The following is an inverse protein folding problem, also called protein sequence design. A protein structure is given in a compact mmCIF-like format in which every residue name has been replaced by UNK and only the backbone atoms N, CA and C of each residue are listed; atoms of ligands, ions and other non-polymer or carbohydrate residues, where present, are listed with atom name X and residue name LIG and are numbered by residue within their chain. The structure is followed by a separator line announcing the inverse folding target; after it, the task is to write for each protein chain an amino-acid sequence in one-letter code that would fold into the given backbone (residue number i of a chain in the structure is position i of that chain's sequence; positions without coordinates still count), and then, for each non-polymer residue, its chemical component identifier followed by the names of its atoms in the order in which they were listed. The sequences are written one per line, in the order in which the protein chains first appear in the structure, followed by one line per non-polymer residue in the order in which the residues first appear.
data_IF_865352039989
#
_entry.id   IF_865352039989
#
_cell.length_a   1.000
_cell.length_b   1.000
_cell.length_c   1.000
_cell.angle_alpha   90.00
_cell.angle_beta   90.00
_cell.angle_gamma   90.00
#
_symmetry.space_group_name_H-M   'P 1'
#
loop_
_entity.id
_entity.type
_entity.pdbx_description
1 polymer ?
#
# COMPACT_ATOMS: atom_id res chain seq x y z
N UNK A 1 64.56 5.93 0.54
CA UNK A 1 63.96 6.77 -0.31
C UNK A 1 62.65 6.42 -0.40
N UNK A 2 61.77 6.99 0.21
CA UNK A 2 60.26 6.45 0.19
C UNK A 2 59.61 7.32 0.59
N UNK A 3 58.86 7.34 -1.27
CA UNK A 3 57.39 8.42 -1.75
C UNK A 3 56.34 7.83 -0.45
N UNK A 4 55.80 8.53 -0.21
CA UNK A 4 54.55 8.63 0.21
C UNK A 4 53.70 9.17 -0.51
N UNK A 5 52.89 8.56 -1.31
CA UNK A 5 51.95 8.64 -1.90
C UNK A 5 50.73 9.12 -1.11
N UNK A 6 50.21 10.33 -0.99
CA UNK A 6 49.35 11.35 -0.29
C UNK A 6 48.25 12.08 -1.24
N UNK A 7 47.41 10.62 -1.77
CA UNK A 7 45.95 11.03 -2.02
C UNK A 7 44.76 10.15 -2.07
N UNK A 8 44.28 10.55 -0.56
CA UNK A 8 42.74 10.26 -0.17
C UNK A 8 42.22 10.98 0.36
N UNK A 9 41.46 12.02 -1.04
CA UNK A 9 40.36 12.93 -1.26
C UNK A 9 39.50 12.17 -0.44
N UNK A 10 38.90 11.92 0.66
CA UNK A 10 37.97 11.73 1.54
C UNK A 10 36.38 12.24 0.75
N UNK A 11 36.12 12.32 0.05
CA UNK A 11 34.85 13.20 -0.62
C UNK A 11 33.63 13.22 0.61
N UNK A 12 33.60 13.74 1.45
CA UNK A 12 32.53 14.00 2.70
C UNK A 12 31.13 14.14 1.92
N UNK A 13 31.30 12.84 1.77
CA UNK A 13 29.37 12.52 1.39
C UNK A 13 28.74 12.90 1.82
N UNK A 14 27.58 13.97 1.71
CA UNK A 14 26.15 15.11 2.32
C UNK A 14 25.81 13.90 2.99
N UNK A 15 25.79 14.26 4.76
CA UNK A 15 24.85 13.15 5.60
C UNK A 15 23.12 13.69 5.22
N UNK A 16 22.94 14.09 4.59
CA UNK A 16 21.23 14.04 4.00
C UNK A 16 21.14 13.12 3.17
N UNK A 17 19.71 12.58 2.61
CA UNK A 17 19.17 11.93 1.91
C UNK A 17 18.62 12.74 0.74
N UNK A 18 18.52 13.93 1.18
CA UNK A 18 18.09 14.95 -0.17
C UNK A 18 18.88 14.86 -1.43
N UNK A 19 17.94 15.06 -2.48
CA UNK A 19 18.81 15.14 -3.79
C UNK A 19 19.24 16.61 -3.86
N UNK A 20 20.69 16.90 -4.68
CA UNK A 20 20.78 18.29 -4.59
C UNK A 20 19.95 19.26 -4.95
N UNK A 21 19.14 19.00 -6.36
CA UNK A 21 18.54 20.02 -7.18
C UNK A 21 17.12 20.03 -6.19
N UNK A 22 17.12 19.13 -5.03
CA UNK A 22 15.93 19.63 -3.86
C UNK A 22 16.40 20.75 -2.89
N UNK A 23 17.50 20.31 -2.88
CA UNK A 23 18.50 21.29 -1.43
C UNK A 23 18.82 22.69 -2.13
N UNK A 24 18.85 22.69 -3.45
CA UNK A 24 19.05 23.85 -4.31
C UNK A 24 17.64 24.81 -4.44
N UNK A 25 16.45 24.02 -4.58
CA UNK A 25 15.17 24.32 -4.38
C UNK A 25 14.55 24.94 -2.89
N UNK A 26 14.98 24.43 -2.03
CA UNK A 26 15.16 24.80 -1.06
C UNK A 26 15.21 26.14 -0.29
N UNK A 27 17.06 26.20 -1.08
CA UNK A 27 17.36 27.33 -0.78
C UNK A 27 17.03 28.77 -1.17
N UNK A 28 16.62 28.91 -2.59
CA UNK A 28 16.05 29.35 -3.35
C UNK A 28 15.16 29.66 -2.72
N UNK A 29 13.42 28.97 -3.18
CA UNK A 29 12.31 29.35 -2.31
C UNK A 29 11.95 28.34 -1.09
N UNK A 30 12.18 28.42 0.33
CA UNK A 30 12.29 27.49 1.30
C UNK A 30 10.63 28.24 1.98
N UNK A 31 10.10 29.05 1.49
CA UNK A 31 8.90 29.65 2.08
C UNK A 31 7.62 28.50 1.25
N UNK A 32 8.09 27.85 0.24
CA UNK A 32 7.24 27.00 -0.83
C UNK A 32 7.21 25.44 0.30
N UNK A 33 7.93 25.37 1.09
CA UNK A 33 7.98 23.82 1.66
C UNK A 33 7.90 23.82 3.37
N UNK A 34 6.64 23.38 4.18
CA UNK A 34 6.47 22.98 5.31
C UNK A 34 7.59 21.93 5.77
N UNK A 35 7.67 22.28 7.04
CA UNK A 35 8.58 22.06 8.14
C UNK A 35 8.33 20.41 8.37
N UNK A 36 7.57 19.97 8.82
CA UNK A 36 7.16 18.85 8.93
C UNK A 36 7.31 17.78 7.81
N UNK A 37 6.68 18.18 6.47
CA UNK A 37 6.96 17.39 5.22
C UNK A 37 8.41 17.42 4.50
N UNK A 38 9.51 18.13 5.16
CA UNK A 38 10.94 18.64 5.01
C UNK A 38 11.20 17.33 5.88
N UNK A 39 11.32 17.25 7.15
CA UNK A 39 11.58 16.74 8.01
C UNK A 39 11.19 15.04 7.55
N UNK A 40 10.21 14.73 7.77
CA UNK A 40 9.26 13.52 6.76
C UNK A 40 10.12 12.94 5.85
N UNK A 41 10.45 14.09 4.94
CA UNK A 41 11.44 13.42 3.72
C UNK A 41 12.58 13.01 3.84
N UNK A 42 13.80 13.40 5.32
CA UNK A 42 14.33 13.63 5.46
C UNK A 42 14.52 12.19 6.24
N UNK A 43 13.96 12.00 7.14
CA UNK A 43 13.40 10.92 8.42
C UNK A 43 13.31 9.55 7.34
N UNK A 44 12.62 9.34 5.98
CA UNK A 44 12.25 8.25 5.29
C UNK A 44 13.32 7.59 5.02
N UNK A 45 14.67 8.03 5.09
CA UNK A 45 15.82 7.40 4.48
C UNK A 45 15.95 6.29 5.70
N UNK A 46 16.18 5.43 5.46
CA UNK A 46 16.68 4.08 6.72
C UNK A 46 17.99 4.07 7.07
N UNK A 47 18.63 5.02 6.69
CA UNK A 47 20.08 5.22 6.61
C UNK A 47 20.67 5.95 8.10
N UNK A 48 19.86 6.61 8.28
CA UNK A 48 19.81 7.58 9.76
C UNK A 48 18.76 7.27 10.37
N UNK A 49 19.38 7.52 11.72
CA UNK A 49 18.57 7.12 12.93
C UNK A 49 17.21 8.08 13.13
N UNK A 50 16.17 7.23 13.53
CA UNK A 50 15.16 8.07 13.68
C UNK A 50 14.86 9.36 14.11
N UNK A 51 14.19 10.23 13.57
CA UNK A 51 14.30 11.98 13.86
C UNK A 51 14.02 12.01 15.52
N UNK A 52 15.01 12.76 16.56
CA UNK A 52 14.53 12.78 17.56
C UNK A 52 14.80 11.63 18.62
N UNK A 53 15.57 10.55 18.28
CA UNK A 53 15.86 9.21 19.30
C UNK A 53 17.50 9.50 19.45
N UNK A 54 18.18 10.38 18.67
CA UNK A 54 19.96 10.67 18.54
C UNK A 54 19.93 11.47 20.24
N UNK A 55 20.84 10.58 20.78
CA UNK A 55 21.29 10.69 22.25
C UNK A 55 22.18 12.33 21.91
N UNK A 56 22.92 12.27 20.91
CA UNK A 56 23.53 13.94 20.66
C UNK A 56 23.42 14.15 19.46
N UNK A 57 23.74 15.78 19.28
CA UNK A 57 22.79 16.50 18.57
C UNK A 57 23.64 16.36 16.93
N UNK A 58 25.10 15.53 17.28
CA UNK A 58 26.19 15.67 16.14
C UNK A 58 25.56 14.46 15.24
N UNK A 59 24.73 13.40 15.70
CA UNK A 59 24.44 11.95 15.46
C UNK A 59 23.62 12.44 14.26
N UNK A 60 22.47 13.81 14.06
CA UNK A 60 21.57 13.69 12.93
C UNK A 60 22.25 14.86 11.91
N UNK A 61 22.00 14.24 10.57
CA UNK A 61 22.38 14.90 9.75
C UNK A 61 22.15 16.30 9.29
N UNK A 62 20.99 16.81 9.71
CA UNK A 62 20.77 18.36 10.03
C UNK A 62 20.60 19.34 11.32
N UNK A 63 20.37 20.21 11.02
CA UNK A 63 20.30 21.19 12.06
C UNK A 63 19.24 22.11 12.22
N UNK A 64 18.29 22.00 13.20
CA UNK A 64 17.30 22.99 12.96
C UNK A 64 17.56 24.69 14.23
N UNK A 65 16.98 25.28 14.00
CA UNK A 65 16.72 26.33 15.00
C UNK A 65 15.85 27.46 14.23
N UNK A 66 16.24 28.60 15.27
CA UNK A 66 14.99 29.59 14.91
C UNK A 66 15.43 30.96 14.37
N UNK A 67 14.98 31.30 13.51
CA UNK A 67 15.75 33.28 13.05
C UNK A 67 14.66 33.83 13.95
N UNK A 68 15.82 35.16 14.05
CA UNK A 68 15.43 36.07 15.20
C UNK A 68 15.09 36.94 14.36
N UNK A 69 13.37 36.98 14.43
CA UNK A 69 12.35 37.98 13.36
C UNK A 69 11.29 38.44 14.21
N UNK A 70 10.86 39.65 14.42
CA UNK A 70 9.70 40.71 14.47
C UNK A 70 8.60 41.02 13.72
N UNK A 71 8.57 40.34 12.74
CA UNK A 71 7.81 40.12 11.62
C UNK A 71 6.72 38.94 12.16
N UNK A 72 5.67 39.13 11.76
CA UNK A 72 4.70 38.02 11.65
C UNK A 72 5.38 36.86 10.64
N UNK A 73 5.46 35.39 10.95
CA UNK A 73 5.84 34.55 9.94
C UNK A 73 5.69 34.23 8.46
N UNK A 74 5.69 35.07 7.15
CA UNK A 74 4.90 34.61 6.16
C UNK A 74 5.01 32.99 5.36
N UNK A 75 5.98 32.58 6.28
CA UNK A 75 6.31 31.24 5.91
C UNK A 75 6.83 30.09 7.37
N UNK A 76 6.45 29.10 7.21
CA UNK A 76 7.50 27.88 8.29
C UNK A 76 9.11 28.40 8.42
N UNK A 77 9.78 28.08 7.21
CA UNK A 77 10.95 27.93 6.91
C UNK A 77 11.41 29.09 6.54
N UNK A 78 12.26 29.77 7.46
CA UNK A 78 12.78 31.13 6.73
C UNK A 78 14.25 31.11 6.39
N UNK A 79 14.75 30.00 5.95
CA UNK A 79 15.99 29.56 5.72
C UNK A 79 16.70 28.42 5.29
N UNK A 80 17.16 27.74 4.50
CA UNK A 80 18.10 26.39 4.52
C UNK A 80 19.30 26.57 4.09
N UNK A 81 20.21 26.10 4.83
CA UNK A 81 22.07 26.49 4.54
C UNK A 81 22.55 25.07 4.30
N UNK A 82 23.34 24.62 3.44
CA UNK A 82 24.08 23.70 3.76
C UNK A 82 25.40 24.45 4.55
N UNK A 83 26.14 23.79 5.54
CA UNK A 83 27.33 24.18 6.62
C UNK A 83 27.71 22.64 6.85
N UNK A 84 29.06 22.51 7.00
CA UNK A 84 29.74 21.38 7.40
C UNK A 84 28.87 20.15 7.18
N UNK A 85 28.48 19.55 5.91
CA UNK A 85 28.04 18.70 5.34
C UNK A 85 26.37 18.48 6.07
N UNK A 86 25.91 19.52 6.67
CA UNK A 86 24.68 19.13 7.77
C UNK A 86 23.45 20.18 6.82
N UNK A 87 22.71 20.13 6.51
CA UNK A 87 21.41 20.61 6.47
C UNK A 87 21.20 21.68 7.98
N UNK A 88 21.46 22.95 7.91
CA UNK A 88 20.67 23.97 8.85
C UNK A 88 19.57 24.66 8.14
N UNK A 89 18.29 24.29 8.92
CA UNK A 89 17.00 24.86 8.77
C UNK A 89 16.80 25.66 9.70
N UNK A 90 16.14 26.88 9.56
CA UNK A 90 15.92 27.92 10.46
C UNK A 90 14.13 28.20 10.15
N UNK A 91 13.46 28.11 11.63
CA UNK A 91 12.28 28.07 11.52
C UNK A 91 12.08 29.85 11.84
N UNK A 92 10.58 30.69 11.09
CA UNK A 92 10.28 31.60 11.57
C UNK A 92 9.62 31.21 12.82
N UNK A 93 8.62 30.39 13.13
CA UNK A 93 7.81 30.07 14.47
C UNK A 93 8.54 28.99 15.25
N UNK A 94 7.55 28.63 15.86
CA UNK A 94 8.23 27.34 16.81
C UNK A 94 9.52 27.34 17.75
N UNK A 95 9.89 28.84 18.27
CA UNK A 95 10.49 28.66 19.40
C UNK A 95 10.41 29.47 20.00
N UNK A 96 11.69 30.00 20.62
CA UNK A 96 11.81 30.99 21.44
C UNK A 96 11.72 32.48 21.72
N UNK A 97 12.28 32.82 20.55
CA UNK A 97 12.34 34.11 20.03
C UNK A 97 10.96 34.36 18.83
N UNK A 98 10.70 35.85 18.75
CA UNK A 98 9.55 36.48 17.97
C UNK A 98 8.52 36.65 18.60
N UNK A 99 7.76 37.48 18.12
CA UNK A 99 6.27 38.26 18.33
C UNK A 99 5.52 37.40 19.10
N UNK A 100 5.58 35.74 18.92
CA UNK A 100 4.58 34.93 19.88
C UNK A 100 5.60 33.63 20.66
N UNK A 101 6.70 33.75 20.86
CA UNK A 101 7.86 33.34 21.68
C UNK A 101 7.41 33.98 23.14
N UNK A 102 7.66 32.92 23.90
CA UNK A 102 7.65 33.11 25.30
C UNK A 102 8.65 33.93 26.21
N UNK A 103 10.13 33.85 25.46
CA UNK A 103 10.93 35.31 25.76
C UNK A 103 10.29 36.75 25.79
N UNK A 104 10.67 37.64 26.55
CA UNK A 104 10.26 38.91 26.48
C UNK A 104 11.02 39.55 24.58
N UNK A 105 9.90 40.21 24.13
CA UNK A 105 10.59 40.56 23.24
C UNK A 105 11.94 41.55 22.45
N UNK A 106 12.43 41.77 24.09
CA UNK A 106 13.86 42.56 23.85
C UNK A 106 14.52 41.70 23.80
N UNK A 107 14.76 40.42 23.95
CA UNK A 107 15.86 39.28 24.00
C UNK A 107 16.03 38.65 22.58
N UNK A 108 14.94 39.05 21.59
CA UNK A 108 14.41 38.71 20.72
C UNK A 108 15.41 40.26 19.76
N UNK A 109 14.78 41.06 19.71
CA UNK A 109 15.71 42.62 19.25
C UNK A 109 16.88 42.15 19.63
N UNK A 110 17.55 41.84 20.57
CA UNK A 110 19.22 41.77 20.81
C UNK A 110 19.97 40.49 19.86
N UNK A 111 19.03 39.87 20.16
CA UNK A 111 19.11 38.05 19.28
C UNK A 111 19.26 38.50 17.90
N UNK A 112 18.55 39.68 17.32
CA UNK A 112 18.20 40.23 16.14
C UNK A 112 19.38 41.14 16.03
N UNK A 113 19.63 42.08 16.30
CA UNK A 113 20.95 43.25 16.41
C UNK A 113 22.03 42.82 16.73
N UNK A 114 22.39 41.81 17.29
CA UNK A 114 23.95 40.88 17.22
C UNK A 114 24.25 40.09 16.19
N UNK A 115 23.20 39.39 15.85
CA UNK A 115 23.10 38.29 14.75
C UNK A 115 23.58 39.39 13.35
N UNK A 116 22.35 40.52 13.02
CA UNK A 116 22.52 41.23 11.81
C UNK A 116 23.10 42.65 11.68
N UNK A 117 23.77 43.28 12.62
CA UNK A 117 24.64 44.00 13.01
C UNK A 117 25.86 43.92 13.46
N UNK A 118 25.82 43.22 13.73
CA UNK A 118 27.56 42.64 14.73
C UNK A 118 27.88 41.29 14.35
N UNK A 119 27.12 40.72 13.27
CA UNK A 119 27.41 39.18 12.52
C UNK A 119 27.78 38.55 14.10
N UNK A 120 27.40 38.52 14.97
CA UNK A 120 27.53 37.58 16.32
C UNK A 120 26.27 36.82 16.99
N UNK A 121 26.03 35.59 15.45
CA UNK A 121 25.02 34.24 15.82
C UNK A 121 25.22 33.74 17.27
N UNK A 122 25.81 33.88 18.27
CA UNK A 122 26.54 33.11 19.72
C UNK A 122 25.17 32.86 20.11
N UNK A 123 24.16 33.69 20.64
CA UNK A 123 23.39 33.81 21.37
C UNK A 123 22.06 33.33 20.82
N UNK A 124 21.67 33.20 19.62
CA UNK A 124 21.51 32.35 18.87
C UNK A 124 21.39 31.27 18.64
N UNK A 125 22.70 30.85 17.93
CA UNK A 125 23.13 29.38 18.41
C UNK A 125 23.07 28.75 19.30
N UNK A 126 23.43 29.47 20.98
CA UNK A 126 23.23 28.87 22.23
C UNK A 126 21.66 28.63 22.11
N UNK A 127 20.71 29.17 21.73
CA UNK A 127 19.34 29.05 21.40
C UNK A 127 18.71 27.55 21.00
N UNK A 128 20.02 27.61 19.74
CA UNK A 128 19.48 26.54 19.00
C UNK A 128 19.76 25.32 19.30
N UNK A 129 20.78 25.32 20.19
CA UNK A 129 20.50 23.85 21.08
C UNK A 129 19.45 23.45 21.84
N UNK A 130 18.61 23.92 22.11
CA UNK A 130 17.40 23.31 22.72
C UNK A 130 16.53 23.88 21.64
N UNK A 131 16.04 24.94 20.77
CA UNK A 131 15.01 24.40 19.62
C UNK A 131 15.36 23.15 18.63
N UNK A 132 16.64 22.60 18.69
CA UNK A 132 17.32 21.77 17.60
C UNK A 132 16.45 20.51 18.22
N UNK A 133 16.81 20.17 19.62
CA UNK A 133 16.26 19.37 20.61
C UNK A 133 14.56 19.21 20.83
N UNK A 134 13.87 19.90 21.24
CA UNK A 134 12.72 20.11 21.33
C UNK A 134 11.93 19.92 19.40
N UNK A 135 12.29 20.45 18.42
CA UNK A 135 11.61 20.40 17.33
C UNK A 135 11.51 19.15 16.91
N UNK A 136 12.49 18.42 17.07
CA UNK A 136 13.00 17.42 16.55
C UNK A 136 11.79 15.94 17.48
N UNK A 137 11.79 16.82 19.11
CA UNK A 137 10.77 15.50 19.62
C UNK A 137 9.44 16.04 19.22
N UNK A 138 9.26 17.60 19.09
CA UNK A 138 8.08 17.78 17.89
C UNK A 138 7.12 16.98 16.64
N UNK A 139 8.62 16.81 15.80
CA UNK A 139 8.23 16.14 15.13
C UNK A 139 8.24 14.56 15.35
N UNK A 140 8.78 13.82 16.07
CA UNK A 140 8.79 13.02 16.61
C UNK A 140 7.37 12.46 16.93
N UNK A 141 6.85 13.61 18.21
CA UNK A 141 4.80 13.28 18.63
C UNK A 141 4.44 13.38 17.10
N UNK A 142 4.64 14.46 16.35
CA UNK A 142 3.92 14.39 14.79
C UNK A 142 3.84 12.56 13.78
N UNK A 143 5.00 12.71 13.96
CA UNK A 143 5.03 11.40 13.35
C UNK A 143 4.57 10.38 13.67
N UNK A 144 3.95 10.13 14.96
CA UNK A 144 3.98 8.76 15.93
C UNK A 144 2.36 9.00 15.60
N UNK A 145 1.71 10.14 15.20
CA UNK A 145 -0.01 10.46 15.30
C UNK A 145 -0.02 9.87 13.76
N UNK A 146 0.88 9.68 12.61
CA UNK A 146 0.56 10.19 11.19
C UNK A 146 1.05 8.80 10.59
N UNK A 147 -0.14 7.99 10.46
CA UNK A 147 -0.40 6.70 9.59
C UNK A 147 0.73 6.56 8.10
N UNK A 148 0.97 7.61 7.92
CA UNK A 148 1.93 8.22 6.47
C UNK A 148 3.48 8.48 7.07
N UNK A 149 3.65 8.71 7.56
CA UNK A 149 5.29 8.82 8.26
C UNK A 149 5.74 7.42 9.11
N UNK A 150 4.57 6.51 9.36
CA UNK A 150 4.69 5.05 9.63
C UNK A 150 5.00 4.37 8.55
N UNK A 151 4.60 4.54 7.76
CA UNK A 151 4.54 3.80 6.32
C UNK A 151 6.08 3.82 5.66
N UNK A 152 6.61 5.06 5.64
CA UNK A 152 7.99 5.51 5.19
C UNK A 152 8.99 4.59 5.64
N UNK A 153 8.81 3.60 7.24
CA UNK A 153 9.97 2.91 8.06
C UNK A 153 8.82 1.76 8.43
N UNK A 154 8.69 0.74 7.12
CA UNK A 154 7.80 -0.72 7.83
C UNK A 154 8.43 -1.42 9.13
N UNK A 155 9.80 -1.25 9.10
CA UNK A 155 10.11 -2.03 10.65
C UNK A 155 9.42 -1.51 11.63
N UNK A 156 8.96 0.07 12.08
CA UNK A 156 8.28 1.05 13.44
C UNK A 156 7.06 0.91 12.76
N UNK A 157 6.18 0.65 12.00
CA UNK A 157 4.91 0.80 11.38
C UNK A 157 3.79 0.49 12.14
N UNK A 158 2.97 0.97 12.86
CA UNK A 158 1.99 0.46 14.22
C UNK A 158 0.67 0.56 13.52
N UNK A 159 0.14 1.70 12.29
CA UNK A 159 -0.56 1.31 12.72
C UNK A 159 -1.46 0.56 11.69
N UNK A 160 -0.52 0.42 10.52
CA UNK A 160 -1.00 -1.17 9.64
C UNK A 160 -1.59 -2.45 10.86
N UNK A 161 -0.64 -2.69 11.85
CA UNK A 161 -0.86 -3.64 12.39
C UNK A 161 -1.94 -3.58 13.60
N UNK A 162 -2.36 -2.27 14.32
CA UNK A 162 -3.65 -1.95 15.24
C UNK A 162 -4.99 -1.88 13.83
N UNK A 163 -4.81 -2.03 12.74
CA UNK A 163 -5.91 -2.07 11.35
C UNK A 163 -5.60 -3.57 11.15
N UNK A 164 -4.76 -4.23 11.22
CA UNK A 164 -4.66 -5.71 11.20
C UNK A 164 -5.24 -6.17 12.29
N UNK A 165 -5.35 -5.61 13.17
CA UNK A 165 -5.56 -6.69 14.68
C UNK A 165 -6.60 -6.57 14.81
N UNK A 166 -7.59 -5.34 14.24
CA UNK A 166 -8.77 -5.11 14.43
C UNK A 166 -9.52 -5.76 13.77
N UNK A 167 -9.31 -6.03 12.53
CA UNK A 167 -9.60 -7.00 11.42
C UNK A 167 -9.58 -8.51 11.34
N UNK A 168 -8.62 -9.00 12.52
CA UNK A 168 -8.59 -9.96 13.00
C UNK A 168 -7.18 -10.83 11.96
N UNK A 169 -6.04 -10.09 11.37
CA UNK A 169 -5.39 -10.28 10.35
C UNK A 169 -3.93 -10.21 10.84
N UNK A 170 -3.30 -11.24 10.93
CA UNK A 170 -1.52 -11.33 11.43
C UNK A 170 -0.82 -10.87 10.27
N UNK A 171 -0.29 -9.46 10.40
CA UNK A 171 0.40 -8.71 9.32
C UNK A 171 1.56 -9.46 9.20
N UNK A 172 1.98 -10.50 9.66
CA UNK A 172 3.08 -11.36 9.37
C UNK A 172 2.67 -12.00 7.88
N UNK A 173 1.54 -12.56 8.01
CA UNK A 173 1.02 -13.47 7.24
C UNK A 173 0.48 -13.60 6.24
N UNK A 174 -0.23 -11.84 6.32
CA UNK A 174 -0.46 -11.12 4.77
C UNK A 174 0.69 -10.64 3.74
N UNK A 175 1.91 -10.45 4.46
CA UNK A 175 2.69 -10.52 3.51
C UNK A 175 3.41 -11.53 2.74
N UNK A 176 2.76 -12.29 2.69
CA UNK A 176 3.03 -14.07 1.87
C UNK A 176 2.19 -14.26 0.96
N UNK A 177 1.32 -13.74 0.68
CA UNK A 177 0.32 -14.04 -0.26
C UNK A 177 0.37 -12.62 -2.31
N UNK A 178 -0.15 -13.24 -2.82
CA UNK A 178 -0.15 -12.38 -3.77
C UNK A 178 -0.95 -10.83 -4.12
N UNK A 179 -1.74 -11.22 -2.84
CA UNK A 179 -2.06 -9.44 -2.24
C UNK A 179 -1.44 -8.51 -1.49
N UNK A 180 -1.26 -7.23 -1.82
CA UNK A 180 -0.26 -6.74 -1.19
C UNK A 180 -0.78 -6.39 0.45
N UNK A 181 -0.13 -6.07 1.32
CA UNK A 181 -0.52 -6.05 2.58
C UNK A 181 -1.52 -4.71 2.53
N UNK A 182 -1.25 -3.84 2.15
CA UNK A 182 -2.32 -2.70 2.22
C UNK A 182 -3.56 -2.71 1.59
N UNK A 183 -3.70 -3.73 0.90
CA UNK A 183 -5.16 -3.98 -0.17
C UNK A 183 -5.83 -4.48 0.88
N UNK A 184 -5.39 -5.43 1.72
CA UNK A 184 -6.49 -6.03 2.35
C UNK A 184 -6.82 -5.34 3.47
N UNK A 185 -5.56 -4.22 4.22
CA UNK A 185 -6.29 -3.75 5.55
C UNK A 185 -7.45 -2.45 4.58
N UNK A 186 -7.03 -2.23 3.43
CA UNK A 186 -8.18 -0.82 2.84
C UNK A 186 -9.72 -1.62 2.99
N UNK A 187 -9.46 -2.74 3.14
CA UNK A 187 -11.04 -3.61 2.93
C UNK A 187 -11.40 -4.02 4.49
N UNK A 188 -10.61 -3.61 5.42
CA UNK A 188 -10.63 -3.71 7.02
C UNK A 188 -12.51 -3.20 7.60
N UNK A 189 -13.02 -2.72 7.12
CA UNK A 189 -14.48 -2.03 7.28
C UNK A 189 -15.75 -3.32 6.64
N UNK A 190 -15.01 -4.00 5.62
CA UNK A 190 -15.87 -4.90 5.33
C UNK A 190 -15.35 -6.29 5.66
N UNK A 191 -14.20 -6.76 6.23
CA UNK A 191 -13.41 -8.03 6.91
C UNK A 191 -13.86 -7.61 8.03
N UNK A 192 -14.12 -7.04 9.24
CA UNK A 192 -14.00 -6.81 10.72
C UNK A 192 -15.77 -7.24 10.65
N UNK A 193 -16.52 -7.59 9.65
CA UNK A 193 -17.95 -7.63 10.12
C UNK A 193 -17.89 -9.07 10.21
N UNK A 194 -18.20 -10.27 10.94
CA UNK A 194 -19.19 -11.43 11.03
C UNK A 194 -19.75 -12.08 9.52
N UNK A 195 -20.27 -10.78 9.74
CA UNK A 195 -21.62 -11.37 8.31
C UNK A 195 -21.57 -10.95 7.06
N UNK A 196 -20.59 -11.75 6.54
CA UNK A 196 -19.95 -11.72 5.33
C UNK A 196 -21.61 -11.41 4.07
N UNK A 197 -21.43 -10.05 3.46
CA UNK A 197 -22.60 -10.55 2.73
C UNK A 197 -21.86 -10.21 0.81
N UNK A 198 -23.11 -10.28 -0.33
CA UNK A 198 -22.36 -10.30 -1.41
C UNK A 198 -21.78 -8.85 -1.96
N UNK A 199 -22.78 -7.76 -1.06
CA UNK A 199 -22.50 -6.48 -1.86
C UNK A 199 -21.07 -6.02 -1.06
N UNK A 200 -20.50 -6.24 -0.20
CA UNK A 200 -19.79 -5.94 0.38
C UNK A 200 -17.87 -7.01 -0.76
N UNK A 201 -18.40 -7.88 -0.72
CA UNK A 201 -17.43 -8.79 -2.07
C UNK A 201 -17.22 -7.97 -2.95
N UNK A 202 -18.15 -7.97 -4.02
CA UNK A 202 -18.23 -7.01 -5.07
C UNK A 202 -17.94 -5.42 -4.53
N UNK A 203 -18.35 -4.75 -3.67
CA UNK A 203 -17.86 -3.68 -3.43
C UNK A 203 -16.03 -3.39 -2.85
N UNK A 204 -15.54 -4.77 -2.57
CA UNK A 204 -14.09 -4.38 -2.56
C UNK A 204 -13.51 -4.98 -3.73
N UNK A 205 -14.08 -6.20 -4.28
CA UNK A 205 -13.74 -6.42 -5.80
C UNK A 205 -13.52 -5.37 -7.08
N UNK A 206 -14.41 -4.55 -6.72
CA UNK A 206 -14.46 -3.37 -7.78
C UNK A 206 -13.30 -2.16 -6.97
N UNK A 207 -13.45 -1.74 -6.57
CA UNK A 207 -12.32 -0.88 -5.74
C UNK A 207 -11.03 -1.27 -6.19
N UNK A 208 -10.78 -2.98 -5.88
CA UNK A 208 -9.22 -3.39 -5.65
C UNK A 208 -8.85 -3.23 -7.30
N UNK A 209 -9.84 -3.75 -7.97
CA UNK A 209 -9.71 -4.35 -9.53
C UNK A 209 -9.69 -3.06 -10.37
N UNK A 210 -10.57 -2.04 -10.24
CA UNK A 210 -11.48 -0.69 -10.70
C UNK A 210 -12.13 -1.73 -11.82
N UNK A 211 -13.09 -2.67 -11.69
CA UNK A 211 -13.65 -3.24 -13.16
C UNK A 211 -15.03 -3.22 -12.16
N UNK A 212 -16.06 -3.59 -12.99
CA UNK A 212 -17.51 -3.85 -12.76
C UNK A 212 -17.50 -5.08 -12.25
N UNK A 213 -18.33 -5.33 -11.25
CA UNK A 213 -19.00 -6.96 -10.75
C UNK A 213 -19.80 -7.25 -9.95
N UNK A 214 -20.04 -8.63 -10.62
CA UNK A 214 -21.08 -9.08 -9.60
C UNK A 214 -21.54 -10.30 -9.37
N UNK A 215 -22.17 -10.34 -8.21
CA UNK A 215 -22.17 -11.49 -7.50
C UNK A 215 -23.50 -12.41 -7.78
N UNK A 216 -23.70 -13.53 -8.74
CA UNK A 216 -24.57 -14.35 -8.80
C UNK A 216 -24.69 -15.50 -7.52
N UNK A 217 -25.86 -15.36 -6.55
CA UNK A 217 -26.03 -16.27 -5.70
C UNK A 217 -27.02 -17.24 -6.05
N UNK A 218 -26.58 -18.54 -5.64
CA UNK A 218 -27.77 -19.58 -5.35
C UNK A 218 -27.71 -20.30 -6.70
N UNK A 219 -26.10 -20.61 -7.62
CA UNK A 219 -25.64 -20.93 -8.81
C UNK A 219 -25.74 -22.52 -8.77
N UNK A 220 -26.51 -22.81 -9.41
CA UNK A 220 -26.85 -24.28 -9.57
C UNK A 220 -25.45 -25.22 -9.91
N UNK A 221 -25.56 -25.84 -9.27
CA UNK A 221 -24.19 -27.22 -8.99
C UNK A 221 -24.64 -28.68 -8.73
N UNK A 222 -23.89 -29.65 -9.20
CA UNK A 222 -24.04 -31.22 -8.35
C UNK A 222 -23.00 -31.60 -8.08
N UNK A 223 -23.35 -31.75 -6.50
CA UNK A 223 -22.27 -32.10 -5.82
C UNK A 223 -22.80 -33.81 -5.99
N UNK A 224 -20.72 -34.37 -6.08
CA UNK A 224 -21.08 -35.68 -5.71
C UNK A 224 -21.21 -36.69 -4.53
N UNK A 225 -22.16 -37.49 -4.50
CA UNK A 225 -22.42 -38.01 -3.08
C UNK A 225 -21.60 -39.30 -2.87
N UNK A 226 -20.96 -39.29 -2.09
CA UNK A 226 -20.05 -40.42 -1.20
C UNK A 226 -20.51 -42.04 -1.36
N UNK A 227 -19.26 -42.53 -1.97
CA UNK A 227 -19.57 -43.90 -1.94
C UNK A 227 -20.36 -45.23 -1.47
N UNK A 228 -20.60 -44.35 0.08
CA UNK A 228 -20.90 -45.51 0.90
C UNK A 228 -22.51 -45.12 1.41
N UNK A 229 -23.10 -43.79 0.81
CA UNK A 229 -24.35 -43.31 1.10
C UNK A 229 -25.18 -43.45 -0.73
N UNK A 230 -24.71 -44.17 -1.55
CA UNK A 230 -25.04 -44.34 -2.25
C UNK A 230 -26.40 -45.64 -2.19
N UNK A 231 -27.12 -44.78 -3.02
CA UNK A 231 -28.23 -46.43 -2.68
C UNK A 231 -27.82 -47.79 -3.63
N UNK A 232 -28.34 -48.47 -2.97
CA UNK A 232 -27.98 -49.84 -3.49
C UNK A 232 -29.03 -50.68 -3.87
N UNK A 233 -29.50 -51.31 -4.67
CA UNK A 233 -30.91 -52.21 -4.84
C UNK A 233 -30.33 -53.72 -4.30
N UNK A 234 -31.28 -53.83 -2.48
CA UNK A 234 -31.07 -55.20 -2.04
C UNK A 234 -29.99 -55.11 -0.91
N UNK A 235 -28.91 -53.69 -0.77
CA UNK A 235 -28.58 -53.42 0.36
C UNK A 235 -29.77 -53.10 1.57
N UNK A 236 -29.78 -53.36 2.75
CA UNK A 236 -30.14 -53.04 3.60
C UNK A 236 -29.17 -52.32 4.50
N UNK A 237 -30.00 -50.83 4.82
CA UNK A 237 -29.24 -49.53 4.87
C UNK A 237 -30.07 -48.50 4.84
N UNK A 238 -30.01 -46.98 5.86
CA UNK A 238 -31.00 -45.70 5.68
C UNK A 238 -30.23 -45.26 4.18
N UNK A 239 -29.17 -45.36 3.66
CA UNK A 239 -29.13 -44.89 2.03
C UNK A 239 -29.89 -45.61 1.05
N UNK A 240 -30.87 -46.97 1.56
CA UNK A 240 -30.61 -47.51 0.48
C UNK A 240 -32.60 -47.70 0.94
N UNK A 241 -33.47 -46.88 1.88
CA UNK A 241 -35.04 -47.08 2.31
C UNK A 241 -35.57 -45.96 1.80
N UNK A 242 -36.36 -46.12 1.61
CA UNK A 242 -37.53 -45.27 0.53
C UNK A 242 -37.43 -44.53 2.21
N UNK A 243 -38.01 -42.93 1.52
CA UNK A 243 -38.31 -41.96 2.55
C UNK A 243 -37.78 -41.50 3.38
N UNK A 244 -36.49 -42.30 4.07
CA UNK A 244 -35.12 -42.07 4.98
C UNK A 244 -33.92 -41.76 4.62
N UNK A 245 -33.38 -42.24 3.33
CA UNK A 245 -32.08 -41.79 2.60
C UNK A 245 -31.60 -42.14 1.42
N UNK A 246 -32.82 -42.40 0.63
CA UNK A 246 -32.38 -43.15 -0.38
C UNK A 246 -32.73 -42.08 -1.55
N UNK A 247 -31.40 -41.72 -2.30
CA UNK A 247 -31.28 -40.81 -3.51
C UNK A 247 -30.87 -41.64 -4.81
N UNK A 248 -31.40 -40.75 -6.01
CA UNK A 248 -31.73 -41.48 -7.39
C UNK A 248 -29.77 -41.15 -7.73
N UNK A 249 -29.56 -41.63 -8.50
CA UNK A 249 -27.79 -40.85 -9.23
C UNK A 249 -26.58 -41.41 -8.04
N UNK A 250 -25.44 -40.88 -8.95
CA UNK A 250 -23.97 -40.35 -7.85
C UNK A 250 -24.20 -39.28 -7.66
N UNK A 251 -25.03 -38.09 -7.94
CA UNK A 251 -25.16 -36.36 -7.86
C UNK A 251 -26.25 -35.99 -7.09
N UNK A 252 -26.92 -34.95 -6.30
CA UNK A 252 -27.50 -34.07 -5.63
C UNK A 252 -27.31 -32.93 -6.54
N UNK A 253 -28.55 -32.47 -6.61
CA UNK A 253 -28.71 -30.91 -7.37
C UNK A 253 -28.67 -30.18 -5.67
N UNK A 254 -27.46 -28.96 -6.14
CA UNK A 254 -27.28 -28.26 -5.16
C UNK A 254 -27.48 -26.56 -5.80
N UNK A 255 -27.99 -25.90 -4.88
CA UNK A 255 -27.94 -23.97 -4.72
C UNK A 255 -27.50 -23.56 -4.01
N UNK A 256 -27.48 -24.00 -2.85
CA UNK A 256 -26.74 -23.32 -1.29
C UNK A 256 -25.34 -23.05 -1.20
N UNK A 257 -24.51 -23.75 -2.02
CA UNK A 257 -23.23 -24.01 -1.83
C UNK A 257 -22.71 -23.86 -2.92
N UNK A 258 -22.61 -22.55 -3.71
CA UNK A 258 -22.49 -21.96 -4.76
C UNK A 258 -22.84 -20.54 -5.58
N UNK A 259 -21.58 -19.87 -5.61
CA UNK A 259 -21.47 -18.28 -5.93
C UNK A 259 -21.09 -18.46 -7.02
N UNK A 260 -20.95 -17.33 -8.30
CA UNK A 260 -20.20 -16.88 -9.48
C UNK A 260 -19.78 -15.63 -8.93
N UNK A 261 -18.83 -15.44 -9.28
CA UNK A 261 -18.50 -13.98 -9.63
C UNK A 261 -18.32 -13.40 -11.40
N UNK A 262 -19.00 -12.61 -11.27
CA UNK A 262 -19.28 -12.42 -12.69
C UNK A 262 -18.39 -10.56 -13.12
N UNK A 263 -17.08 -10.95 -13.63
CA UNK A 263 -16.44 -9.45 -13.82
C UNK A 263 -16.67 -9.16 -15.14
N UNK A 264 -16.58 -7.89 -15.29
CA UNK A 264 -17.24 -7.42 -16.77
C UNK A 264 -18.44 -6.42 -16.79
N UNK A 265 -18.44 -5.48 -17.85
CA UNK A 265 -18.14 -5.96 -19.65
C UNK A 265 -16.46 -5.36 -19.35
N UNK A 266 -15.91 -6.34 -19.80
CA UNK A 266 -14.51 -5.80 -19.75
C UNK A 266 -13.87 -5.40 -21.42
N UNK A 267 -12.35 -4.75 -21.38
CA UNK A 267 -11.74 -4.34 -22.84
C UNK A 267 -10.73 -5.99 -22.82
N UNK A 268 -9.91 -6.74 -23.69
CA UNK A 268 -9.57 -7.79 -24.15
C UNK A 268 -8.63 -7.77 -23.44
N UNK A 269 -7.53 -6.49 -23.00
CA UNK A 269 -6.53 -6.35 -21.95
C UNK A 269 -6.61 -6.66 -20.84
N UNK A 270 -7.60 -5.71 -19.97
CA UNK A 270 -8.23 -6.45 -18.75
C UNK A 270 -8.76 -7.82 -18.68
N UNK A 271 -9.28 -8.43 -19.81
CA UNK A 271 -10.19 -9.59 -20.03
C UNK A 271 -9.04 -10.56 -19.60
N UNK A 272 -8.08 -10.74 -19.97
CA UNK A 272 -6.53 -11.45 -20.24
C UNK A 272 -6.10 -11.41 -19.02
N UNK A 273 -5.99 -10.07 -18.27
CA UNK A 273 -5.55 -10.30 -16.91
C UNK A 273 -6.13 -11.34 -15.41
N UNK A 274 -7.54 -11.61 -15.99
CA UNK A 274 -8.30 -13.12 -15.09
C UNK A 274 -8.25 -13.98 -15.37
N UNK A 275 -7.83 -14.90 -16.81
CA UNK A 275 -7.31 -15.45 -17.34
C UNK A 275 -6.33 -16.87 -16.69
N UNK A 276 -6.53 -17.95 -16.89
CA UNK A 276 -5.74 -18.89 -15.69
C UNK A 276 -4.11 -18.28 -16.02
N UNK A 277 -3.25 -17.37 -16.83
CA UNK A 277 -2.03 -16.90 -17.70
C UNK A 277 -2.22 -15.40 -17.06
N UNK A 278 -3.21 -14.48 -16.21
CA UNK A 278 -3.58 -13.31 -16.33
C UNK A 278 -3.03 -13.21 -14.48
N UNK A 279 -2.03 -12.06 -14.17
CA UNK A 279 -1.37 -11.68 -12.96
C UNK A 279 -2.78 -11.49 -12.35
N UNK A 280 -4.11 -11.12 -12.11
CA UNK A 280 -4.76 -10.71 -11.34
C UNK A 280 -5.60 -11.80 -11.04
N UNK A 281 -6.28 -13.39 -11.61
CA UNK A 281 -6.45 -14.51 -11.46
C UNK A 281 -5.66 -15.25 -9.64
N UNK A 282 -4.54 -15.07 -9.34
CA UNK A 282 -4.34 -15.66 -8.00
C UNK A 282 -4.87 -14.13 -6.63
N UNK A 283 -4.74 -13.40 -7.29
CA UNK A 283 -5.12 -11.97 -6.70
C UNK A 283 -6.54 -12.13 -6.58
N UNK A 284 -7.57 -12.38 -7.30
CA UNK A 284 -9.02 -12.60 -7.26
C UNK A 284 -9.48 -13.88 -6.24
N UNK A 285 -8.68 -14.93 -6.74
CA UNK A 285 -8.60 -16.17 -5.82
C UNK A 285 -8.45 -15.81 -4.29
N UNK A 286 -7.41 -14.99 -4.01
CA UNK A 286 -6.85 -14.48 -2.65
C UNK A 286 -7.94 -13.79 -2.02
N UNK A 287 -8.53 -12.89 -2.63
CA UNK A 287 -9.89 -11.77 -2.10
C UNK A 287 -11.08 -12.77 -1.69
N UNK A 288 -11.29 -13.86 -2.70
CA UNK A 288 -12.36 -14.58 -2.38
C UNK A 288 -12.60 -15.42 -1.15
N UNK A 289 -11.40 -15.57 -1.28
CA UNK A 289 -11.07 -16.67 0.33
C UNK A 289 -11.04 -15.98 1.61
N UNK A 290 -10.05 -14.86 1.02
CA UNK A 290 -9.81 -13.54 2.64
C UNK A 290 -11.41 -13.25 2.70
N UNK A 291 -12.32 -13.19 1.58
CA UNK A 291 -13.48 -12.91 2.54
C UNK A 291 -14.65 -13.74 2.71
N UNK A 292 -14.42 -14.66 2.06
CA UNK A 292 -15.75 -15.98 2.14
C UNK A 292 -15.36 -17.01 2.43
N UNK A 293 -13.57 -17.01 3.34
CA UNK A 293 -13.09 -18.17 3.43
C UNK A 293 -13.47 -19.90 2.62
N UNK A 294 -13.43 -20.79 3.12
CA UNK A 294 -13.13 -22.31 2.56
C UNK A 294 -15.21 -22.65 2.63
N UNK A 295 -16.11 -22.34 2.78
CA UNK A 295 -17.37 -22.39 2.95
C UNK A 295 -18.17 -22.54 1.89
N UNK A 296 -17.51 -21.72 0.53
CA UNK A 296 -18.72 -21.71 -0.27
C UNK A 296 -17.58 -22.30 -1.49
N UNK A 297 -18.05 -23.13 -2.44
CA UNK A 297 -17.69 -22.76 -3.93
C UNK A 297 -17.99 -21.99 -4.72
N UNK A 298 -17.17 -21.35 -5.86
CA UNK A 298 -17.62 -20.43 -6.52
C UNK A 298 -16.89 -20.71 -7.57
N UNK A 299 -17.57 -20.03 -8.42
CA UNK A 299 -16.63 -19.99 -10.24
C UNK A 299 -16.56 -18.05 -10.70
N UNK A 300 -16.07 -18.49 -11.57
CA UNK A 300 -15.49 -17.17 -12.35
C UNK A 300 -16.30 -17.15 -13.26
N UNK A 301 -17.11 -15.73 -14.32
CA UNK A 301 -17.43 -15.88 -15.30
C UNK A 301 -16.83 -14.64 -15.63
N UNK A 302 -16.25 -14.31 -17.11
CA UNK A 302 -15.72 -13.22 -17.15
C UNK A 302 -16.65 -12.73 -18.59
N UNK A 303 -17.04 -11.29 -18.41
CA UNK A 303 -17.58 -10.90 -19.85
C UNK A 303 -17.01 -9.66 -20.30
N UNK A 304 -17.34 -9.52 -21.95
CA UNK A 304 -16.29 -8.77 -22.25
C UNK A 304 -16.89 -7.95 -22.94
N UNK A 305 -16.86 -6.35 -23.24
CA UNK A 305 -17.30 -6.05 -24.35
C UNK A 305 -17.12 -6.16 -26.20
N UNK A 306 -18.57 -6.28 -26.80
CA UNK A 306 -18.00 -6.85 -28.07
C UNK A 306 -17.37 -5.90 -29.12
N UNK A 307 -17.07 -5.39 -29.00
CA UNK A 307 -15.98 -4.64 -29.82
C UNK A 307 -14.67 -5.00 -29.54
N UNK A 308 -14.40 -5.37 -27.77
CA UNK A 308 -13.34 -5.57 -27.64
C UNK A 308 -12.66 -6.84 -27.75
N UNK A 309 -13.41 -7.94 -28.66
CA UNK A 309 -13.41 -9.47 -29.16
C UNK A 309 -12.58 -9.54 -30.06
N UNK A 310 -11.91 -9.64 -30.47
CA UNK A 310 -10.63 -10.26 -31.75
C UNK A 310 -11.41 -11.24 -32.21
N UNK A 311 -11.40 -11.58 -33.22
CA UNK A 311 -11.60 -12.71 -34.24
C UNK A 311 -10.60 -13.92 -34.27
N UNK A 312 -10.76 -15.18 -34.10
CA UNK A 312 -9.72 -15.63 -33.66
C UNK A 312 -8.95 -16.22 -34.99
N UNK A 313 -7.85 -15.70 -35.30
CA UNK A 313 -6.90 -15.68 -36.45
C UNK A 313 -5.61 -17.16 -35.98
N UNK A 314 -5.77 -18.28 -37.29
CA UNK A 314 -4.60 -19.15 -36.84
C UNK A 314 -2.80 -18.49 -36.96
N UNK A 315 -2.03 -19.12 -35.86
CA UNK A 315 -0.74 -18.23 -35.60
C UNK A 315 -0.83 -17.63 -35.27
N UNK A 316 -2.13 -16.63 -34.34
CA UNK A 316 -2.51 -15.52 -33.83
C UNK A 316 -1.75 -15.75 -32.19
N UNK A 317 -1.82 -14.82 -31.22
CA UNK A 317 -1.72 -14.63 -30.10
C UNK A 317 -2.53 -15.67 -28.76
N UNK A 318 -4.13 -15.20 -29.63
CA UNK A 318 -5.17 -16.01 -29.14
C UNK A 318 -5.45 -17.48 -28.78
N UNK A 319 -5.93 -17.85 -27.51
CA UNK A 319 -5.62 -19.47 -26.83
C UNK A 319 -7.20 -19.48 -27.34
N UNK A 320 -6.90 -21.03 -27.62
CA UNK A 320 -8.52 -21.52 -27.79
C UNK A 320 -9.04 -22.23 -26.75
N UNK A 321 -10.29 -21.77 -26.47
CA UNK A 321 -11.11 -22.29 -25.20
C UNK A 321 -11.03 -20.98 -24.37
N UNK A 322 -10.36 -19.57 -24.47
CA UNK A 322 -9.92 -18.49 -23.50
C UNK A 322 -9.85 -17.36 -24.38
N UNK A 323 -9.47 -16.60 -25.46
CA UNK A 323 -9.67 -15.53 -26.11
C UNK A 323 -9.87 -15.53 -27.46
N UNK A 324 -10.20 -16.81 -28.15
CA UNK A 324 -10.50 -17.04 -29.07
C UNK A 324 -11.95 -17.07 -29.33
N UNK A 325 -12.57 -16.02 -30.26
CA UNK A 325 -14.18 -15.92 -30.78
C UNK A 325 -14.06 -16.35 -32.31
N UNK A 326 -15.53 -17.24 -32.93
CA UNK A 326 -15.14 -17.44 -33.96
C UNK A 326 -15.99 -16.22 -34.31
N UNK A 327 -15.02 -15.12 -35.04
CA UNK A 327 -15.49 -13.97 -36.06
C UNK A 327 -16.29 -12.63 -35.72
N UNK A 328 -16.84 -11.81 -35.33
CA UNK A 328 -17.75 -10.66 -35.36
C UNK A 328 -18.43 -10.82 -33.73
N UNK A 329 -18.49 -10.21 -32.57
CA UNK A 329 -20.32 -10.30 -32.05
C UNK A 329 -21.02 -9.15 -33.21
N UNK A 330 -22.35 -10.29 -33.21
CA UNK A 330 -23.43 -9.90 -34.04
C UNK A 330 -24.10 -8.54 -33.25
N UNK A 331 -24.02 -8.14 -32.20
CA UNK A 331 -24.82 -7.54 -31.39
C UNK A 331 -23.65 -6.46 -30.36
N UNK A 332 -24.49 -5.78 -30.13
CA UNK A 332 -23.86 -4.32 -29.09
C UNK A 332 -24.15 -4.92 -27.57
N UNK A 333 -24.46 -6.00 -27.67
CA UNK A 333 -24.77 -6.97 -25.93
C UNK A 333 -23.53 -7.68 -25.13
N UNK A 334 -23.72 -8.30 -24.31
CA UNK A 334 -22.41 -8.78 -23.77
C UNK A 334 -21.99 -9.62 -23.98
N UNK A 335 -20.52 -9.84 -24.57
CA UNK A 335 -20.30 -11.24 -24.43
C UNK A 335 -19.93 -12.00 -23.36
N UNK A 336 -20.22 -13.28 -23.22
CA UNK A 336 -20.27 -13.95 -22.35
C UNK A 336 -18.72 -14.88 -23.08
N UNK A 337 -18.10 -14.64 -21.96
CA UNK A 337 -16.67 -15.10 -22.12
C UNK A 337 -16.43 -16.64 -21.91
N UNK A 338 -15.50 -17.00 -20.87
CA UNK A 338 -14.98 -17.96 -20.33
C UNK A 338 -15.74 -18.23 -18.81
N UNK A 339 -16.53 -19.59 -18.43
CA UNK A 339 -17.00 -19.67 -17.26
C UNK A 339 -15.91 -20.58 -16.89
N UNK A 340 -15.48 -20.75 -15.54
CA UNK A 340 -14.43 -21.85 -15.10
C UNK A 340 -14.23 -21.98 -13.34
N UNK A 341 -14.08 -22.77 -12.89
CA UNK A 341 -13.68 -22.49 -11.04
C UNK A 341 -11.95 -21.97 -11.36
N UNK A 342 -11.70 -21.45 -10.78
CA UNK A 342 -10.18 -20.49 -10.72
C UNK A 342 -9.53 -20.92 -10.11
N UNK A 343 -9.79 -21.77 -8.64
CA UNK A 343 -8.94 -22.63 -8.04
C UNK A 343 -7.98 -23.23 -8.77
N UNK A 344 -8.83 -24.22 -9.43
CA UNK A 344 -8.58 -25.16 -10.18
C UNK A 344 -6.95 -24.96 -10.89
N UNK A 345 -7.09 -23.58 -11.45
CA UNK A 345 -5.73 -23.05 -12.14
C UNK A 345 -4.48 -22.35 -10.90
N UNK A 346 -5.08 -21.57 -10.47
CA UNK A 346 -4.29 -20.98 -9.18
C UNK A 346 -3.15 -21.56 -8.68
N UNK A 347 -3.71 -22.63 -8.19
CA UNK A 347 -3.02 -23.86 -7.46
C UNK A 347 -1.83 -24.21 -8.61
N UNK A 348 -1.34 -24.06 -9.80
CA UNK A 348 -0.46 -24.25 -10.58
C UNK A 348 0.84 -23.25 -10.86
N UNK A 349 0.47 -21.95 -10.44
CA UNK A 349 1.32 -20.98 -10.03
C UNK A 349 2.53 -21.23 -9.18
N UNK A 350 3.18 -21.79 -9.65
CA UNK A 350 4.41 -21.66 -7.68
C UNK A 350 4.30 -19.63 -7.50
N UNK A 351 4.57 -19.16 -6.33
CA UNK A 351 4.70 -18.15 -5.68
C UNK A 351 5.72 -17.39 -6.33
N UNK A 352 6.43 -16.93 -7.23
CA UNK A 352 7.48 -16.43 -7.58
C UNK A 352 6.94 -14.34 -7.79
N UNK A 353 6.07 -14.72 -7.09
CA UNK A 353 5.29 -13.15 -7.31
C UNK A 353 6.28 -12.05 -6.54
N UNK A 354 7.73 -12.35 -5.66
CA UNK A 354 8.39 -11.55 -5.47
C UNK A 354 9.51 -10.96 -6.14
N UNK A 355 9.94 -11.50 -7.13
CA UNK A 355 10.94 -10.85 -8.53
C UNK A 355 10.01 -9.75 -9.21
N UNK A 356 8.94 -9.75 -10.02
CA UNK A 356 8.07 -9.14 -10.80
C UNK A 356 7.96 -7.81 -9.79
N UNK A 357 7.86 -7.69 -8.94
CA UNK A 357 7.78 -5.73 -8.27
C UNK A 357 8.73 -5.77 -8.18
N UNK A 358 9.68 -5.65 -8.19
CA UNK A 358 11.16 -4.56 -8.29
C UNK A 358 11.58 -4.15 -9.67
N UNK A 359 11.12 -4.69 -10.51
CA UNK A 359 11.58 -4.32 -12.06
C UNK A 359 10.62 -2.77 -12.59
N UNK A 360 10.16 -2.35 -11.57
CA UNK A 360 8.78 -0.86 -12.24
C UNK A 360 8.87 -0.24 -10.94
N UNK A 361 10.02 0.30 -9.88
CA UNK A 361 10.19 1.25 -8.73
C UNK A 361 10.90 1.84 -9.60
#
# INVERSE_FOLDING_TARGET
MMERDSSGAVTAGTSHSLSPALVERLQDEPWRYGFLALLRRIGADRRIDRIGTATRPRAEPFRLGQQASLFFAPSEIANVREADGRLKVRLFGLGMLGPNGPLPIHVTEIAREREQSRHDATLADFLDIFHHRYLTLLYRAWASAQAAAGLDRPDDERFSFYVASLAGLDISEIGHGPLPPHARLSASAHLVREARNPDGLRMTLEHYFGVPVAIDEYVFNWIDVDVDEHSYLGKPGAASTMTVGALLGEQVADRQHTFRVVVGPLDIDAYLRFTPQGADLPRLVEWVRTFMGHEFEWELELRLKPRSAPPAVLGGAQRLGWSGWLGRAPHDGQITGVRFKPERYAARFPCDWASAAVSHA
#
